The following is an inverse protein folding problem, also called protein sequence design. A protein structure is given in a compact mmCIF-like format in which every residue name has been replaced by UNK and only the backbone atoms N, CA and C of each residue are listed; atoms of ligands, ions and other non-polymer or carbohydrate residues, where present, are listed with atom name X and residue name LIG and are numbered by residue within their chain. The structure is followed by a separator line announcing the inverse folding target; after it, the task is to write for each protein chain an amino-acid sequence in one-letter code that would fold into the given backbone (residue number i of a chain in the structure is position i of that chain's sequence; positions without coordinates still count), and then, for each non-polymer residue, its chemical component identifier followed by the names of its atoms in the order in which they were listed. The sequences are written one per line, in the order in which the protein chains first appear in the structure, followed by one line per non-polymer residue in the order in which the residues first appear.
data_IF_063725265385
#
_entry.id   IF_063725265385
#
_cell.length_a   1.000
_cell.length_b   1.000
_cell.length_c   1.000
_cell.angle_alpha   90.00
_cell.angle_beta   90.00
_cell.angle_gamma   90.00
#
_symmetry.space_group_name_H-M   'P 1'
#
loop_
_entity.id
_entity.type
_entity.pdbx_description
1 polymer ?
#
# COMPACT_ATOMS: atom_id res chain seq x y z
N UNK A 1 0.93 -17.87 14.35
CA UNK A 1 0.96 -16.54 14.60
C UNK A 1 -0.13 -15.76 13.95
N UNK A 2 -0.83 -15.26 14.86
CA UNK A 2 -2.63 -14.55 14.49
C UNK A 2 -2.30 -12.92 13.78
N UNK A 3 -2.80 -12.68 12.77
CA UNK A 3 -2.58 -10.91 12.08
C UNK A 3 -2.49 -9.97 12.70
N UNK A 4 -2.67 -9.83 14.11
CA UNK A 4 -2.30 -8.75 14.74
C UNK A 4 -0.73 -8.61 14.68
N UNK A 5 -0.21 -10.03 14.99
CA UNK A 5 1.05 -10.16 15.60
C UNK A 5 2.54 -10.15 14.24
N UNK A 6 1.32 -10.41 12.92
CA UNK A 6 2.00 -9.96 11.44
C UNK A 6 1.99 -8.79 11.91
N UNK A 7 1.13 -7.91 11.79
CA UNK A 7 1.14 -6.77 11.29
C UNK A 7 2.10 -5.75 12.41
N UNK A 8 1.89 -6.20 13.62
CA UNK A 8 2.62 -5.13 14.43
C UNK A 8 4.32 -5.68 14.12
N UNK A 9 4.59 -6.87 14.13
CA UNK A 9 5.73 -7.60 13.69
C UNK A 9 6.28 -6.46 12.28
N UNK A 10 5.52 -6.66 11.06
CA UNK A 10 5.62 -5.69 10.23
C UNK A 10 6.66 -4.06 10.17
N UNK A 11 5.28 -3.75 11.01
CA UNK A 11 5.48 -1.98 11.55
C UNK A 11 6.81 -1.66 12.09
N UNK A 12 6.95 -2.63 13.23
CA UNK A 12 8.37 -2.34 14.22
C UNK A 12 9.08 -2.66 13.56
N UNK A 13 9.53 -3.55 12.63
CA UNK A 13 10.36 -4.03 11.31
C UNK A 13 10.73 -2.68 10.98
N UNK A 14 10.11 -2.14 9.71
CA UNK A 14 10.63 -0.95 9.39
C UNK A 14 10.48 0.41 10.11
N UNK A 15 9.65 0.35 11.33
CA UNK A 15 9.99 1.54 12.10
C UNK A 15 11.53 1.90 12.71
N UNK A 16 12.03 0.10 12.93
CA UNK A 16 13.65 0.02 13.15
C UNK A 16 14.39 0.30 12.23
N UNK A 17 14.00 0.62 10.64
CA UNK A 17 14.79 0.89 9.73
C UNK A 17 14.07 2.29 9.24
N UNK A 18 14.13 3.39 10.31
CA UNK A 18 13.91 4.66 10.12
C UNK A 18 12.28 5.23 9.16
N UNK A 19 11.53 4.11 8.72
CA UNK A 19 10.41 4.15 8.29
C UNK A 19 9.45 4.65 9.13
N UNK A 20 8.54 6.38 8.43
CA UNK A 20 7.47 6.54 9.27
C UNK A 20 6.63 5.49 8.93
N UNK A 21 5.91 5.39 10.29
CA UNK A 21 4.76 4.40 10.69
C UNK A 21 3.52 5.08 10.30
N UNK A 22 2.43 5.05 8.99
CA UNK A 22 1.70 5.99 8.51
C UNK A 22 0.17 5.04 8.48
N UNK A 23 -1.03 5.79 8.91
CA UNK A 23 -2.29 5.41 9.42
C UNK A 23 -2.65 4.76 7.64
N UNK A 24 -3.51 3.69 7.98
CA UNK A 24 -4.48 3.24 6.96
C UNK A 24 -5.19 4.69 6.20
N UNK A 25 -5.46 4.55 5.24
CA UNK A 25 -6.35 5.95 4.34
C UNK A 25 -7.83 5.00 4.84
N UNK A 26 -8.32 6.10 4.47
CA UNK A 26 -9.73 5.77 4.46
C UNK A 26 -10.12 5.03 3.66
N UNK A 27 -10.92 4.19 3.64
CA UNK A 27 -11.37 2.92 2.37
C UNK A 27 -12.06 3.67 1.16
N UNK A 28 -12.74 4.83 1.51
CA UNK A 28 -13.42 5.31 0.75
C UNK A 28 -12.95 6.91 0.21
N UNK A 29 -12.31 6.96 -1.30
CA UNK A 29 -11.58 8.25 -1.36
C UNK A 29 -12.89 9.27 -2.20
N UNK A 30 -12.53 10.49 -1.81
CA UNK A 30 -13.65 11.35 -1.19
C UNK A 30 -13.29 12.51 -2.77
N UNK A 31 -11.79 12.05 -3.50
CA UNK A 31 -11.50 13.32 -4.39
C UNK A 31 -10.83 12.61 -5.39
N UNK A 32 -10.75 11.63 -5.63
CA UNK A 32 -10.20 10.49 -6.89
C UNK A 32 -11.41 9.98 -7.69
N UNK A 33 -11.51 10.81 -8.67
CA UNK A 33 -12.67 10.15 -9.79
C UNK A 33 -12.52 9.17 -10.39
N UNK A 34 -10.94 8.35 -10.99
CA UNK A 34 -10.47 7.34 -10.94
C UNK A 34 -10.63 6.31 -9.73
N UNK A 35 -10.86 5.99 -9.01
CA UNK A 35 -11.13 5.23 -7.67
C UNK A 35 -12.32 5.30 -6.54
N UNK A 36 -13.25 4.69 -7.16
CA UNK A 36 -14.09 4.84 -5.86
C UNK A 36 -13.74 4.36 -4.33
N UNK A 37 -12.65 3.27 -4.25
CA UNK A 37 -12.20 2.35 -3.16
C UNK A 37 -10.95 2.53 -3.07
N UNK A 38 -10.09 2.54 -2.14
CA UNK A 38 -8.89 2.39 -1.97
C UNK A 38 -8.22 0.93 -1.96
N UNK A 39 -7.98 0.46 -3.03
CA UNK A 39 -7.24 -0.93 -3.36
C UNK A 39 -6.21 -1.28 -3.86
N UNK A 40 -5.48 -0.51 -2.98
CA UNK A 40 -3.97 -0.61 -2.55
C UNK A 40 -3.44 0.19 -1.63
N UNK A 41 -2.25 -0.51 -1.25
CA UNK A 41 -1.46 0.43 -0.10
C UNK A 41 -0.53 2.21 -0.98
N UNK A 42 -0.34 1.56 -2.36
CA UNK A 42 0.03 3.29 -3.11
C UNK A 42 -1.05 4.63 -2.96
N UNK A 43 -2.19 4.00 -3.17
CA UNK A 43 -3.67 5.07 -3.45
C UNK A 43 -3.18 6.08 -2.61
N UNK A 44 -2.98 6.36 -1.30
CA UNK A 44 -2.69 7.41 -0.28
C UNK A 44 -1.59 8.22 -0.75
N UNK A 45 -0.05 7.41 -1.55
CA UNK A 45 0.61 8.57 -1.83
C UNK A 45 0.76 8.78 -3.50
N UNK A 46 -0.56 8.67 -3.90
CA UNK A 46 -0.51 8.61 -5.43
C UNK A 46 0.12 10.05 -5.94
N UNK A 47 -0.37 10.87 -5.45
CA UNK A 47 0.40 12.42 -5.75
C UNK A 47 1.30 12.89 -4.97
N UNK A 48 2.30 12.10 -4.33
CA UNK A 48 3.40 12.08 -4.09
C UNK A 48 4.25 11.35 -5.14
N UNK A 49 4.20 10.29 -5.79
CA UNK A 49 4.41 9.45 -6.90
C UNK A 49 4.18 10.61 -8.46
N UNK A 50 3.02 11.16 -8.73
CA UNK A 50 3.11 12.03 -9.99
C UNK A 50 3.63 12.96 -9.59
N UNK A 51 4.33 13.16 -7.90
CA UNK A 51 4.98 14.81 -8.14
C UNK A 51 3.78 15.83 -8.27
N UNK A 52 2.62 16.00 -7.71
CA UNK A 52 2.21 16.86 -7.28
C UNK A 52 1.88 17.38 -6.06
N UNK A 53 2.54 16.41 -5.34
CA UNK A 53 2.65 17.10 -3.36
C UNK A 53 4.13 16.94 -3.11
N UNK A 54 4.39 17.54 -2.50
CA UNK A 54 6.21 17.17 -2.26
C UNK A 54 6.26 16.45 -1.24
N UNK A 55 7.16 15.53 -0.92
CA UNK A 55 7.03 14.37 0.18
C UNK A 55 7.26 14.80 1.44
N UNK A 56 6.21 14.19 2.05
CA UNK A 56 6.73 14.64 3.76
C UNK A 56 8.11 13.79 4.75
N UNK A 57 7.84 12.75 4.22
CA UNK A 57 9.15 11.61 4.31
C UNK A 57 9.64 10.88 3.38
N UNK A 58 10.61 10.75 3.57
CA UNK A 58 11.72 9.99 2.84
C UNK A 58 10.97 8.38 2.90
N UNK A 59 10.57 7.68 3.85
CA UNK A 59 10.24 6.57 3.96
C UNK A 59 9.01 6.52 4.60
N UNK A 60 8.56 5.39 4.26
CA UNK A 60 7.25 5.50 4.77
C UNK A 60 6.68 3.78 5.13
N UNK A 61 5.73 3.28 5.75
CA UNK A 61 5.69 1.78 6.14
C UNK A 61 3.83 2.32 6.79
N UNK A 62 3.08 1.17 6.08
CA UNK A 62 1.91 1.17 6.24
C UNK A 62 0.77 0.01 6.42
N UNK A 63 -0.20 -0.54 6.62
CA UNK A 63 -1.35 -1.60 6.77
C UNK A 63 -2.52 -0.98 6.08
N UNK A 64 -2.48 -0.89 5.19
CA UNK A 64 -3.34 -0.30 4.57
C UNK A 64 -4.72 -1.30 4.07
N UNK A 65 -5.82 -0.71 4.76
CA UNK A 65 -7.04 -1.82 4.01
C UNK A 65 -7.35 -1.91 3.15
N UNK A 66 -7.63 -2.77 1.98
CA UNK A 66 -8.36 -2.15 0.65
C UNK A 66 -9.15 -3.17 0.37
N UNK A 67 -10.10 -2.59 -0.46
CA UNK A 67 -11.34 -2.99 -1.56
C UNK A 67 -11.69 -3.51 -2.86
N UNK A 68 -11.32 -4.21 -3.49
CA UNK A 68 -11.26 -4.94 -4.58
C UNK A 68 -12.59 -4.74 -5.01
N UNK A 69 -13.69 -4.45 -5.80
CA UNK A 69 -14.88 -5.05 -6.11
C UNK A 69 -15.78 -4.11 -7.32
N UNK A 70 -14.41 -3.26 -7.43
CA UNK A 70 -14.85 -2.87 -9.25
C UNK A 70 -13.54 -2.16 -10.34
N UNK A 71 -13.71 -1.89 -11.21
CA UNK A 71 -12.77 -1.63 -11.75
C UNK A 71 -11.36 -2.05 -12.57
N UNK A 72 -10.29 -1.94 -12.51
CA UNK A 72 -9.22 -3.13 -12.90
C UNK A 72 -8.81 -4.08 -12.28
N UNK A 73 -8.97 -3.92 -10.83
CA UNK A 73 -8.94 -4.81 -9.84
C UNK A 73 -9.89 -5.26 -9.10
N UNK A 74 -10.85 -5.76 -10.44
CA UNK A 74 -11.69 -6.73 -9.58
C UNK A 74 -11.35 -8.00 -9.34
N UNK A 75 -11.68 -8.41 -7.71
CA UNK A 75 -11.34 -9.68 -7.89
C UNK A 75 -13.04 -10.52 -7.26
N UNK A 76 -14.14 -10.20 -7.94
CA UNK A 76 -15.42 -10.69 -7.54
C UNK A 76 -15.54 -11.38 -8.24
N UNK A 77 -15.10 -11.78 -9.23
CA UNK A 77 -15.08 -13.40 -10.02
C UNK A 77 -14.68 -14.76 -9.72
N UNK A 78 -12.95 -13.94 -8.49
CA UNK A 78 -12.46 -15.15 -8.35
C UNK A 78 -12.95 -15.29 -6.79
N UNK A 79 -13.18 -14.39 -5.82
CA UNK A 79 -13.59 -15.00 -5.04
C UNK A 79 -14.92 -15.74 -4.52
N UNK A 80 -14.55 -16.63 -3.92
CA UNK A 80 -15.32 -17.69 -3.30
C UNK A 80 -15.22 -18.71 -4.30
N UNK A 81 -13.79 -18.82 -5.85
CA UNK A 81 -13.22 -19.82 -6.36
C UNK A 81 -11.86 -20.12 -5.77
N UNK A 82 -11.59 -19.33 -5.54
CA UNK A 82 -9.96 -20.15 -4.38
C UNK A 82 -9.94 -19.68 -3.68
N UNK A 83 -8.72 -20.24 -2.78
CA UNK A 83 -8.24 -19.35 -1.45
C UNK A 83 -7.64 -18.37 -1.73
N UNK A 84 -7.56 -17.49 -2.28
CA UNK A 84 -6.35 -16.61 -2.43
C UNK A 84 -6.80 -15.20 -2.42
N UNK A 85 -8.13 -15.15 -3.38
CA UNK A 85 -8.69 -13.67 -3.72
C UNK A 85 -10.06 -13.41 -2.53
N UNK A 86 -9.96 -12.33 -2.19
CA UNK A 86 -10.87 -11.88 -1.21
C UNK A 86 -11.40 -10.31 -1.55
N UNK A 87 -12.69 -10.04 -1.51
CA UNK A 87 -12.62 -8.16 -1.84
C UNK A 87 -12.46 -7.24 -0.66
N UNK A 88 -12.16 -7.57 0.61
CA UNK A 88 -11.75 -7.00 1.73
C UNK A 88 -10.36 -7.54 2.28
N UNK A 89 -9.07 -7.34 2.30
CA UNK A 89 -7.67 -7.68 2.47
C UNK A 89 -6.78 -6.14 3.26
N UNK A 90 -6.01 -6.62 4.10
CA UNK A 90 -4.90 -5.76 4.28
C UNK A 90 -4.26 -5.97 3.22
N UNK A 91 -3.50 -4.34 3.13
CA UNK A 91 -2.01 -4.73 2.20
C UNK A 91 -0.61 -4.10 3.09
N UNK A 92 0.12 -4.77 3.36
CA UNK A 92 1.52 -4.33 4.17
C UNK A 92 2.42 -3.68 2.86
N UNK A 93 2.73 -2.64 3.24
CA UNK A 93 3.00 -1.77 2.57
C UNK A 93 4.43 -0.79 3.17
N UNK A 94 5.98 -0.57 2.29
CA UNK A 94 6.85 -0.07 2.80
C UNK A 94 6.71 0.75 1.06
N UNK A 95 7.78 1.91 1.34
CA UNK A 95 8.06 3.12 0.78
C UNK A 95 9.03 3.55 0.58
N UNK A 96 9.99 4.32 -0.37
CA UNK A 96 10.84 5.44 -0.45
C UNK A 96 10.52 6.01 -1.18
N UNK A 97 10.56 7.15 -0.77
CA UNK A 97 10.42 8.56 -1.64
C UNK A 97 11.70 9.02 -2.04
N UNK A 98 11.97 9.41 -3.52
CA UNK A 98 13.17 10.25 -4.00
C UNK A 98 14.87 9.70 -3.61
N UNK A 99 15.19 8.22 -2.99
CA UNK A 99 16.19 7.69 -2.93
C UNK A 99 16.46 6.87 -4.28
N UNK A 100 17.37 7.70 -5.38
CA UNK A 100 17.75 6.47 -6.13
C UNK A 100 19.21 6.61 -5.72
N UNK A 101 19.59 5.49 -5.73
CA UNK A 101 20.90 4.65 -5.76
C UNK A 101 21.18 4.85 -6.91
N UNK A 102 21.21 4.89 -8.38
CA UNK A 102 21.39 5.30 -9.19
C UNK A 102 21.78 6.90 -10.00
N UNK A 103 22.77 7.50 -9.96
CA UNK A 103 22.86 8.69 -10.23
C UNK A 103 22.51 9.55 -11.74
N UNK A 104 22.15 8.45 -12.23
CA UNK A 104 21.35 8.14 -13.67
C UNK A 104 20.02 8.60 -13.81
N UNK A 105 19.07 8.17 -12.99
CA UNK A 105 17.68 8.06 -12.92
C UNK A 105 17.18 9.05 -12.40
N UNK A 106 16.55 9.97 -13.00
CA UNK A 106 15.59 11.26 -12.39
C UNK A 106 14.62 11.29 -11.85
N UNK A 107 13.98 9.68 -12.07
CA UNK A 107 12.80 9.34 -11.09
C UNK A 107 12.97 7.42 -10.96
N UNK A 108 13.47 7.24 -10.16
CA UNK A 108 13.23 6.16 -9.84
C UNK A 108 12.35 5.92 -8.46
N UNK A 109 11.11 5.17 -8.83
CA UNK A 109 10.46 4.41 -7.72
C UNK A 109 10.87 3.06 -7.34
N UNK A 110 11.16 2.74 -6.43
CA UNK A 110 11.69 1.57 -5.98
C UNK A 110 10.39 1.14 -5.46
N UNK A 111 9.69 0.08 -6.06
CA UNK A 111 8.59 -0.56 -5.35
C UNK A 111 9.37 -1.78 -4.68
N UNK A 112 9.22 -2.30 -3.56
CA UNK A 112 9.18 -3.78 -3.13
C UNK A 112 7.50 -3.74 -2.53
N UNK A 113 7.40 -4.57 -2.97
CA UNK A 113 5.82 -5.39 -3.17
C UNK A 113 6.13 -6.67 -2.12
N UNK A 114 5.65 -6.60 -1.17
CA UNK A 114 5.41 -7.51 -0.11
C UNK A 114 3.87 -7.89 -0.75
N UNK A 115 3.24 -8.72 -1.65
CA UNK A 115 2.40 -9.10 -1.11
C UNK A 115 1.82 -9.74 -0.34
N UNK A 116 0.60 -9.10 0.01
CA UNK A 116 0.01 -9.37 1.68
C UNK A 116 -0.19 -10.52 1.76
N UNK A 117 0.06 -10.93 3.72
CA UNK A 117 -0.43 -12.09 4.04
C UNK A 117 -1.90 -11.30 4.31
N UNK A 118 -3.17 -12.21 3.53
CA UNK A 118 -4.34 -12.53 3.79
C UNK A 118 -4.81 -12.84 5.25
N UNK A 119 -5.30 -11.42 5.84
CA UNK A 119 -6.20 -12.42 7.13
C UNK A 119 -7.24 -12.34 6.70
N UNK A 120 -8.16 -13.81 7.13
CA UNK A 120 -9.27 -13.98 7.55
C UNK A 120 -9.44 -13.43 8.60
#
# INVERSE_FOLDING_TARGET
MNCNEIRTKFLDFFASKQHTILPSAPMVIKNDPTLMFTNAGMNQFKDIFLGNTPRTTPRAADSQKCLRVSGKHNDLEEVGRDTYHHTMFEMLGNWSFGFCVYPNFKRSLFFCFFNGFKCH
#
